data_IF_978823420978
#
_entry.id   IF_978823420978
#
_cell.length_a   1.000
_cell.length_b   1.000
_cell.length_c   1.000
_cell.angle_alpha   90.00
_cell.angle_beta   90.00
_cell.angle_gamma   90.00
#
_symmetry.space_group_name_H-M   'P 1'
#
loop_
_entity.id
_entity.type
_entity.pdbx_description
1 polymer ?
#
# COMPACT_ATOMS: atom_id res chain seq x y z
N UNK A 1 -70.63 -27.46 60.96
CA UNK A 1 -70.69 -26.90 59.82
C UNK A 1 -69.43 -25.67 60.38
N UNK A 2 -68.58 -25.79 59.81
CA UNK A 2 -67.40 -24.87 60.33
C UNK A 2 -66.32 -24.64 59.70
N UNK A 3 -66.27 -23.09 59.10
CA UNK A 3 -65.63 -22.61 58.20
C UNK A 3 -64.84 -22.00 59.00
N UNK A 4 -63.26 -22.91 58.78
CA UNK A 4 -62.01 -22.46 58.73
C UNK A 4 -61.13 -20.98 57.90
N UNK A 5 -61.36 -20.35 58.53
CA UNK A 5 -60.68 -19.17 57.49
C UNK A 5 -59.24 -19.29 57.42
N UNK A 6 -58.26 -19.73 56.40
CA UNK A 6 -56.81 -19.65 55.95
C UNK A 6 -56.39 -18.17 56.00
N UNK A 7 -55.77 -17.42 56.89
CA UNK A 7 -55.06 -16.67 56.76
C UNK A 7 -53.83 -16.22 55.73
N UNK A 8 -53.73 -15.89 54.62
CA UNK A 8 -52.76 -15.70 54.02
C UNK A 8 -51.70 -14.73 54.15
N UNK A 9 -50.77 -15.03 55.11
CA UNK A 9 -49.52 -13.84 55.06
C UNK A 9 -48.55 -13.85 53.85
N UNK A 10 -48.95 -12.85 53.07
CA UNK A 10 -48.13 -12.30 51.85
C UNK A 10 -47.05 -11.41 52.61
N UNK A 11 -45.92 -12.10 52.99
CA UNK A 11 -44.68 -10.83 53.11
C UNK A 11 -43.96 -10.23 51.49
N UNK A 12 -44.08 -8.91 51.37
CA UNK A 12 -43.80 -8.60 50.44
C UNK A 12 -42.28 -8.32 50.64
N UNK A 13 -41.85 -8.76 50.15
CA UNK A 13 -40.69 -8.65 49.64
C UNK A 13 -40.12 -7.32 48.71
N UNK A 14 -39.64 -5.69 49.41
CA UNK A 14 -39.41 -5.17 48.71
C UNK A 14 -37.76 -5.26 48.37
N UNK A 15 -37.33 -5.22 46.90
CA UNK A 15 -36.06 -5.37 46.32
C UNK A 15 -35.98 -4.09 45.94
N UNK A 16 -35.32 -3.33 46.88
CA UNK A 16 -34.62 -2.14 46.52
C UNK A 16 -33.55 -1.71 45.17
N UNK A 17 -33.79 -2.17 43.90
CA UNK A 17 -32.85 -1.72 42.92
C UNK A 17 -32.36 -0.68 43.36
N UNK A 18 -31.05 -0.36 43.65
CA UNK A 18 -30.22 0.83 43.59
C UNK A 18 -29.23 0.77 42.30
N UNK A 19 -30.50 1.65 41.62
CA UNK A 19 -29.83 1.97 40.20
C UNK A 19 -28.74 2.98 40.26
N UNK A 20 -27.08 2.85 40.14
CA UNK A 20 -26.10 3.20 40.50
C UNK A 20 -25.85 3.85 39.15
N UNK A 21 -26.18 5.32 38.74
CA UNK A 21 -25.89 6.12 37.69
C UNK A 21 -24.39 5.61 37.50
N UNK A 22 -24.78 4.41 36.09
CA UNK A 22 -23.45 4.33 35.01
C UNK A 22 -23.18 5.80 34.70
N UNK A 23 -22.04 5.97 35.89
CA UNK A 23 -21.15 7.36 35.28
C UNK A 23 -20.61 6.69 34.01
N UNK A 24 -21.07 7.43 32.71
CA UNK A 24 -19.74 7.46 31.62
C UNK A 24 -19.01 7.80 31.75
N UNK A 25 -17.95 6.40 32.22
CA UNK A 25 -16.47 6.80 32.36
C UNK A 25 -16.79 6.75 30.73
N UNK A 26 -16.71 7.81 30.04
CA UNK A 26 -16.42 8.70 28.43
C UNK A 26 -15.24 7.92 28.77
N UNK A 27 -14.34 6.23 28.29
CA UNK A 27 -13.04 6.51 28.02
C UNK A 27 -12.81 7.69 27.24
N UNK A 28 -11.98 8.34 27.56
CA UNK A 28 -10.97 9.38 26.65
C UNK A 28 -10.36 8.36 25.76
N UNK A 29 -10.25 7.90 25.20
CA UNK A 29 -10.06 7.55 24.01
C UNK A 29 -8.73 8.72 23.88
N UNK A 30 -7.70 8.36 24.21
CA UNK A 30 -6.47 9.05 23.76
C UNK A 30 -6.50 9.21 22.35
N UNK A 31 -6.94 10.13 21.80
CA UNK A 31 -6.43 10.39 20.15
C UNK A 31 -5.13 10.41 19.82
N UNK A 32 -4.50 9.13 19.86
CA UNK A 32 -3.39 8.94 19.61
C UNK A 32 -3.49 8.80 18.27
N UNK A 33 -3.15 9.74 17.41
CA UNK A 33 -3.13 10.08 16.05
C UNK A 33 -2.26 8.47 15.57
N UNK A 34 -2.27 8.17 14.42
CA UNK A 34 -2.13 7.18 13.64
C UNK A 34 -0.46 7.33 13.65
N UNK A 35 0.40 6.24 14.42
CA UNK A 35 1.33 6.62 14.28
C UNK A 35 2.69 7.13 13.51
N UNK A 36 3.24 7.78 13.17
CA UNK A 36 4.30 8.39 12.77
C UNK A 36 5.33 7.01 11.91
N UNK A 37 5.64 7.71 10.65
CA UNK A 37 6.94 6.57 9.87
C UNK A 37 7.80 5.69 11.22
N UNK A 38 8.12 4.94 10.94
CA UNK A 38 9.06 4.37 11.86
C UNK A 38 10.69 4.98 11.26
N UNK A 39 10.71 5.20 10.09
CA UNK A 39 11.46 5.56 9.18
C UNK A 39 11.66 7.05 9.00
N UNK A 40 12.95 8.19 8.65
CA UNK A 40 12.98 8.95 7.83
C UNK A 40 13.93 8.59 6.53
N UNK A 41 13.24 9.14 5.63
CA UNK A 41 13.90 8.98 4.40
C UNK A 41 14.64 10.67 3.97
N UNK A 42 15.22 10.62 3.74
CA UNK A 42 15.88 11.86 3.04
C UNK A 42 16.60 11.52 2.12
N UNK A 43 16.51 12.91 1.15
CA UNK A 43 17.81 12.66 -0.05
C UNK A 43 19.20 12.92 0.26
N UNK A 44 20.51 12.39 -0.18
CA UNK A 44 21.73 12.80 -0.34
C UNK A 44 22.26 12.98 -0.85
N UNK A 45 21.96 12.93 -2.32
CA UNK A 45 22.44 13.44 -3.69
C UNK A 45 20.94 14.76 -4.14
N UNK A 46 21.74 15.50 -4.93
CA UNK A 46 21.17 15.86 -6.14
C UNK A 46 20.21 15.06 -7.59
N UNK A 47 19.45 15.62 -7.85
CA UNK A 47 19.01 14.64 -9.20
C UNK A 47 19.63 14.34 -10.09
N UNK A 48 20.08 12.27 -10.44
CA UNK A 48 20.41 12.67 -11.68
C UNK A 48 19.32 12.08 -13.22
N UNK A 49 20.04 12.33 -14.04
CA UNK A 49 19.57 12.03 -15.37
C UNK A 49 19.43 10.09 -15.62
N UNK A 50 18.87 9.21 -15.18
CA UNK A 50 19.52 7.60 -15.42
C UNK A 50 19.39 7.23 -16.62
N UNK A 51 18.27 7.61 -17.55
CA UNK A 51 18.49 7.10 -19.19
C UNK A 51 18.28 8.47 -19.71
N UNK A 52 20.01 8.31 -20.84
CA UNK A 52 19.95 8.98 -21.98
C UNK A 52 18.97 8.90 -23.04
N UNK A 53 18.49 9.52 -24.26
CA UNK A 53 17.93 8.62 -25.26
C UNK A 53 18.62 8.10 -26.22
N UNK A 54 19.97 9.15 -26.50
CA UNK A 54 20.66 7.85 -26.89
C UNK A 54 21.36 7.12 -26.94
N UNK A 55 20.86 6.30 -25.69
CA UNK A 55 21.34 5.19 -24.91
C UNK A 55 20.65 4.12 -25.25
N UNK A 56 19.29 4.66 -25.20
CA UNK A 56 17.74 3.84 -25.25
C UNK A 56 16.83 3.77 -26.48
N UNK A 57 17.08 4.90 -27.05
CA UNK A 57 16.74 4.95 -27.83
C UNK A 57 14.78 4.83 -28.41
N UNK A 58 14.54 5.11 -26.89
CA UNK A 58 12.96 5.38 -26.12
C UNK A 58 12.12 6.33 -26.05
N UNK A 59 11.36 6.62 -25.58
CA UNK A 59 10.63 7.67 -25.39
C UNK A 59 9.63 7.61 -24.13
N UNK A 60 9.66 8.22 -23.34
CA UNK A 60 8.43 8.42 -22.18
C UNK A 60 8.78 7.55 -21.02
N UNK A 61 10.27 7.85 -20.22
CA UNK A 61 10.95 6.73 -19.64
C UNK A 61 10.83 7.20 -18.12
N UNK A 62 10.32 6.49 -17.13
CA UNK A 62 9.53 5.48 -17.35
C UNK A 62 8.34 5.64 -16.99
N UNK A 63 7.82 5.27 -18.08
CA UNK A 63 5.88 5.54 -18.02
C UNK A 63 4.85 4.35 -16.91
N UNK A 64 5.80 3.73 -15.66
CA UNK A 64 5.30 3.10 -14.84
C UNK A 64 6.22 2.42 -13.64
N UNK A 65 6.20 1.73 -12.69
CA UNK A 65 7.34 1.21 -12.10
C UNK A 65 8.38 0.51 -12.45
N UNK A 66 9.91 0.93 -11.99
CA UNK A 66 10.70 -0.13 -12.75
C UNK A 66 11.11 -1.15 -12.03
N UNK A 67 11.36 -2.19 -12.63
CA UNK A 67 11.74 -3.59 -12.37
C UNK A 67 13.54 -4.08 -12.26
N UNK A 68 13.69 -4.69 -11.44
CA UNK A 68 15.43 -5.13 -12.03
C UNK A 68 15.34 -6.43 -11.46
N UNK A 69 16.42 -7.43 -12.06
CA UNK A 69 17.05 -8.41 -11.01
C UNK A 69 18.91 -8.23 -11.54
N UNK A 70 19.33 -8.59 -10.67
CA UNK A 70 20.53 -8.54 -10.58
C UNK A 70 21.20 -10.25 -10.68
N UNK A 71 22.40 -10.15 -12.12
CA UNK A 71 22.28 -11.36 -12.45
C UNK A 71 24.17 -11.72 -12.70
N UNK A 72 24.60 -12.10 -11.77
CA UNK A 72 26.33 -11.73 -11.57
C UNK A 72 27.04 -10.85 -11.41
N UNK A 73 27.42 -10.24 -13.02
CA UNK A 73 27.74 -8.73 -13.26
C UNK A 73 27.19 -7.70 -13.36
N UNK A 74 25.86 -8.12 -13.55
CA UNK A 74 24.84 -7.14 -14.68
C UNK A 74 24.03 -7.08 -14.03
N UNK A 75 22.75 -6.28 -14.02
CA UNK A 75 21.86 -5.70 -14.02
C UNK A 75 20.88 -5.73 -14.49
N UNK A 76 19.80 -6.56 -14.65
CA UNK A 76 18.81 -6.70 -15.68
C UNK A 76 17.55 -5.67 -15.18
N UNK A 77 17.08 -4.58 -15.95
CA UNK A 77 16.39 -3.47 -16.10
C UNK A 77 14.79 -3.78 -16.90
N UNK A 78 13.38 -3.53 -16.25
CA UNK A 78 12.43 -3.92 -17.18
C UNK A 78 11.68 -2.49 -16.40
N UNK A 79 11.22 -2.25 -17.77
CA UNK A 79 10.38 -0.48 -17.50
C UNK A 79 9.49 -0.68 -18.57
N UNK A 80 8.06 0.09 -18.04
CA UNK A 80 7.29 0.62 -19.23
C UNK A 80 7.78 2.07 -20.09
N UNK A 81 7.16 2.20 -20.86
CA UNK A 81 7.84 3.13 -21.56
C UNK A 81 5.74 3.92 -22.58
N UNK A 82 5.79 5.22 -22.67
CA UNK A 82 5.24 5.63 -23.37
C UNK A 82 5.62 5.85 -24.66
N UNK A 83 6.40 5.37 -25.46
CA UNK A 83 6.36 5.06 -26.79
C UNK A 83 5.73 3.55 -27.06
N UNK A 84 4.36 3.93 -27.50
CA UNK A 84 3.27 2.95 -28.10
C UNK A 84 3.02 1.96 -26.76
N UNK A 85 2.96 1.95 -25.42
CA UNK A 85 2.27 1.75 -24.28
C UNK A 85 3.03 0.17 -24.28
N UNK A 86 4.59 -0.10 -24.11
CA UNK A 86 5.15 -1.08 -24.81
C UNK A 86 6.07 -1.59 -23.21
N UNK A 87 6.87 -2.26 -23.23
CA UNK A 87 7.90 -2.51 -22.20
C UNK A 87 9.23 -3.14 -23.02
N UNK A 88 10.49 -2.46 -21.97
CA UNK A 88 11.67 -2.71 -22.78
C UNK A 88 12.60 -3.60 -21.50
N UNK A 89 13.70 -4.22 -21.97
CA UNK A 89 14.47 -4.33 -20.99
C UNK A 89 15.51 -3.61 -21.21
N UNK A 90 16.93 -3.27 -20.15
CA UNK A 90 18.06 -2.49 -20.74
C UNK A 90 18.85 -3.43 -19.45
N UNK A 91 20.21 -3.83 -20.05
CA UNK A 91 21.17 -3.78 -19.19
C UNK A 91 21.91 -2.99 -18.56
N UNK A 92 22.72 -2.71 -17.10
CA UNK A 92 23.40 -1.79 -17.02
C UNK A 92 23.94 -2.70 -15.49
N UNK A 93 25.41 -1.92 -15.67
CA UNK A 93 26.51 -2.50 -14.41
C UNK A 93 26.32 -1.31 -13.32
N UNK A 94 25.98 0.12 -13.40
CA UNK A 94 25.70 1.20 -13.05
C UNK A 94 23.71 1.65 -12.94
N UNK A 95 23.44 1.98 -11.64
CA UNK A 95 22.23 2.33 -11.30
C UNK A 95 21.92 3.58 -12.14
N UNK A 96 23.14 4.33 -11.77
CA UNK A 96 22.99 5.77 -12.36
C UNK A 96 23.18 6.32 -13.76
N UNK A 97 23.46 4.99 -14.68
CA UNK A 97 22.93 5.07 -16.01
C UNK A 97 22.86 3.78 -16.75
N UNK A 98 21.72 3.77 -17.40
CA UNK A 98 21.08 3.10 -17.90
C UNK A 98 21.38 3.00 -19.49
N UNK A 99 21.93 1.72 -20.02
CA UNK A 99 22.05 1.73 -21.67
C UNK A 99 21.35 0.67 -21.88
N UNK A 100 20.99 0.39 -23.15
CA UNK A 100 20.69 -0.92 -24.05
C UNK A 100 22.02 -1.14 -25.01
N UNK A 101 22.58 -2.45 -25.16
CA UNK A 101 23.33 -2.86 -25.84
C UNK A 101 22.93 -2.92 -27.13
N UNK A 102 21.34 -2.77 -27.57
CA UNK A 102 21.21 -2.70 -28.46
C UNK A 102 20.16 -1.34 -29.03
N UNK A 103 20.41 -0.55 -29.87
CA UNK A 103 19.50 0.83 -30.05
C UNK A 103 19.12 0.72 -31.23
N UNK A 104 17.50 1.08 -31.47
CA UNK A 104 16.76 1.70 -29.88
C UNK A 104 16.33 -0.21 -29.37
N UNK A 105 16.54 -0.02 -28.06
CA UNK A 105 16.17 -0.73 -27.03
C UNK A 105 14.97 -1.69 -27.56
N UNK A 106 14.90 -3.13 -27.33
CA UNK A 106 14.49 -3.88 -27.78
C UNK A 106 13.02 -4.12 -26.97
N UNK A 107 11.69 -4.13 -27.52
CA UNK A 107 10.35 -4.52 -27.31
C UNK A 107 10.26 -6.30 -26.21
N UNK A 108 10.25 -6.16 -25.03
CA UNK A 108 9.98 -7.36 -24.44
C UNK A 108 8.79 -7.53 -24.38
N UNK A 109 7.64 -6.56 -24.07
CA UNK A 109 6.29 -6.86 -24.41
C UNK A 109 5.46 -5.77 -24.98
N UNK A 110 4.73 -6.50 -25.81
CA UNK A 110 3.68 -5.59 -26.99
C UNK A 110 2.54 -5.29 -26.82
N UNK A 111 1.46 -4.64 -26.13
CA UNK A 111 0.40 -4.36 -26.78
C UNK A 111 -0.89 -5.36 -27.86
N UNK A 112 -1.33 -5.94 -27.71
CA UNK A 112 -1.80 -7.04 -29.00
C UNK A 112 -3.49 -6.09 -29.50
N UNK A 113 -3.61 -5.73 -30.08
CA UNK A 113 -4.83 -5.06 -30.74
C UNK A 113 -6.10 -5.92 -31.15
N UNK A 114 -6.80 -5.08 -30.43
CA UNK A 114 -8.16 -5.71 -30.16
C UNK A 114 -8.73 -6.69 -29.14
N UNK A 115 -7.28 -6.79 -28.33
CA UNK A 115 -7.43 -6.99 -26.72
C UNK A 115 -7.94 -6.36 -25.49
N UNK A 116 -8.02 -6.62 -24.40
CA UNK A 116 -7.92 -5.82 -22.71
C UNK A 116 -6.75 -5.47 -22.53
N UNK A 117 -5.60 -5.42 -23.56
CA UNK A 117 -4.26 -5.39 -23.32
C UNK A 117 -3.92 -4.45 -24.62
N UNK A 118 -4.69 -4.04 -25.44
CA UNK A 118 -4.10 -3.74 -26.90
C UNK A 118 -3.94 -1.97 -26.82
N UNK A 119 -3.85 -1.18 -25.63
CA UNK A 119 -2.98 0.01 -25.33
C UNK A 119 -1.88 0.18 -24.83
N UNK A 120 -1.50 -1.00 -23.81
CA UNK A 120 -0.18 -0.83 -23.01
C UNK A 120 -0.44 -2.41 -22.15
N UNK A 121 0.94 -2.22 -22.81
CA UNK A 121 1.61 -3.67 -21.72
C UNK A 121 2.65 -3.07 -20.96
N UNK A 122 2.63 -2.44 -19.41
CA UNK A 122 3.90 -1.81 -18.88
C UNK A 122 4.37 -2.90 -17.74
N UNK A 123 5.44 -3.82 -18.31
CA UNK A 123 6.08 -4.69 -16.93
C UNK A 123 6.68 -3.59 -15.47
N UNK A 124 6.07 -4.04 -14.30
CA UNK A 124 6.51 -3.06 -13.39
C UNK A 124 7.33 -4.32 -11.95
N UNK A 125 7.30 -5.37 -12.67
CA UNK A 125 7.95 -6.27 -11.54
C UNK A 125 8.16 -7.77 -12.66
N UNK A 126 9.47 -8.16 -12.14
CA UNK A 126 9.97 -9.35 -12.64
C UNK A 126 10.31 -10.39 -11.05
N UNK A 127 9.93 -11.02 -11.06
CA UNK A 127 10.56 -12.28 -10.44
C UNK A 127 10.94 -13.29 -10.52
N UNK A 128 12.14 -14.05 -10.22
CA UNK A 128 12.48 -15.39 -10.24
C UNK A 128 12.39 -16.30 -9.37
N UNK A 129 11.38 -17.31 -10.06
CA UNK A 129 10.72 -18.24 -9.11
C UNK A 129 11.68 -19.31 -8.95
N UNK A 130 11.70 -20.17 -7.61
CA UNK A 130 12.99 -21.49 -7.20
C UNK A 130 12.83 -22.14 -8.40
N UNK A 131 12.21 -22.74 -9.31
CA UNK A 131 11.81 -23.40 -10.49
C UNK A 131 13.58 -22.83 -11.28
N UNK A 132 13.58 -21.80 -11.45
CA UNK A 132 14.14 -20.58 -12.41
C UNK A 132 13.42 -19.97 -13.08
N UNK A 133 12.10 -20.59 -13.38
CA UNK A 133 11.42 -19.79 -14.44
C UNK A 133 11.11 -17.83 -14.17
N UNK A 134 10.68 -16.96 -15.00
CA UNK A 134 11.01 -15.91 -14.25
C UNK A 134 9.10 -15.27 -14.58
N UNK A 135 8.91 -14.50 -13.26
CA UNK A 135 7.64 -14.51 -13.70
C UNK A 135 7.05 -12.60 -13.64
N UNK A 136 7.05 -12.18 -15.09
CA UNK A 136 6.68 -10.63 -15.46
C UNK A 136 5.40 -10.81 -14.72
N UNK A 137 4.77 -9.70 -13.66
CA UNK A 137 3.45 -8.61 -13.47
C UNK A 137 3.98 -7.73 -14.09
N UNK A 138 2.53 -7.68 -15.00
CA UNK A 138 2.31 -6.02 -16.13
C UNK A 138 1.15 -5.37 -16.26
N UNK A 139 0.91 -3.88 -15.92
CA UNK A 139 -0.46 -3.22 -16.30
C UNK A 139 -0.59 -3.77 -17.24
N UNK A 140 -2.17 -3.61 -18.05
CA UNK A 140 -2.64 -3.77 -19.21
C UNK A 140 -3.77 -2.90 -19.36
N UNK A 141 -3.74 -2.08 -20.59
CA UNK A 141 -4.60 -1.43 -20.68
C UNK A 141 -5.41 -1.48 -22.49
N UNK A 142 -6.50 -0.73 -22.26
CA UNK A 142 -7.72 -1.42 -23.03
C UNK A 142 -8.32 0.58 -23.36
N UNK A 143 -8.49 1.07 -24.89
CA UNK A 143 -8.72 2.41 -24.35
C UNK A 143 -9.91 2.70 -25.52
N UNK A 144 -11.20 1.97 -25.07
CA UNK A 144 -11.91 1.89 -26.43
C UNK A 144 -12.82 3.37 -26.47
N UNK A 145 -12.30 4.68 -25.74
CA UNK A 145 -12.61 5.92 -26.11
C UNK A 145 -11.18 7.00 -26.31
N UNK A 146 -10.49 6.15 -26.57
CA UNK A 146 -9.18 7.07 -26.87
C UNK A 146 -8.23 6.88 -25.13
N UNK A 147 -7.33 8.03 -25.52
CA UNK A 147 -6.78 7.92 -23.66
C UNK A 147 -7.65 8.50 -23.20
N UNK A 148 -9.13 9.11 -22.98
CA UNK A 148 -9.81 9.62 -21.86
C UNK A 148 -10.40 8.09 -20.81
N UNK A 149 -10.27 6.95 -21.53
CA UNK A 149 -10.94 6.26 -20.85
C UNK A 149 -10.22 4.42 -21.15
N UNK A 150 -9.59 4.40 -19.58
CA UNK A 150 -9.01 2.73 -19.81
C UNK A 150 -9.79 1.97 -19.24
N UNK A 151 -9.50 0.52 -19.52
CA UNK A 151 -10.04 -0.46 -19.05
C UNK A 151 -9.04 -1.04 -18.45
N UNK A 152 -8.31 -0.90 -17.23
CA UNK A 152 -7.27 -1.04 -16.73
C UNK A 152 -7.19 -2.19 -15.74
N UNK A 153 -6.19 -3.52 -15.86
CA UNK A 153 -6.11 -4.52 -14.88
C UNK A 153 -4.50 -5.27 -15.09
N UNK A 154 -3.82 -5.44 -13.77
CA UNK A 154 -3.16 -6.20 -13.95
C UNK A 154 -3.14 -7.62 -14.02
N UNK A 155 -1.65 -8.11 -14.96
CA UNK A 155 -1.27 -8.98 -15.64
C UNK A 155 -0.57 -10.11 -15.47
N UNK A 156 -0.17 -11.24 -16.16
CA UNK A 156 0.99 -12.27 -15.25
C UNK A 156 1.66 -12.77 -17.04
N UNK A 157 2.59 -12.79 -16.92
CA UNK A 157 3.26 -13.39 -18.16
C UNK A 157 5.02 -14.36 -17.51
N UNK A 158 4.97 -15.24 -18.09
CA UNK A 158 5.97 -16.67 -17.55
C UNK A 158 6.69 -16.41 -18.92
N UNK A 159 8.41 -16.69 -18.54
CA UNK A 159 9.43 -16.86 -19.06
C UNK A 159 10.34 -18.39 -18.92
N UNK A 160 10.46 -19.32 -20.01
CA UNK A 160 10.95 -20.52 -19.56
C UNK A 160 12.72 -20.29 -19.72
N UNK A 161 13.14 -18.92 -20.90
CA UNK A 161 14.01 -19.28 -21.36
C UNK A 161 15.00 -17.71 -21.36
N UNK A 162 14.77 -17.46 -19.96
CA UNK A 162 15.21 -16.30 -18.94
C UNK A 162 14.89 -14.56 -19.50
N UNK A 163 13.57 -14.64 -19.63
CA UNK A 163 13.63 -13.59 -20.37
C UNK A 163 13.42 -13.27 -22.30
N UNK A 164 14.21 -14.45 -22.66
CA UNK A 164 13.93 -14.20 -24.49
C UNK A 164 12.65 -14.10 -24.49
N UNK A 165 11.89 -14.67 -24.33
CA UNK A 165 10.30 -15.10 -24.78
C UNK A 165 9.69 -14.87 -23.37
N UNK A 166 8.35 -14.07 -23.49
CA UNK A 166 7.38 -14.10 -22.86
C UNK A 166 5.67 -14.47 -23.28
N UNK A 167 5.38 -15.77 -22.46
CA UNK A 167 4.04 -16.27 -22.40
C UNK A 167 3.13 -15.68 -21.63
N UNK A 168 2.14 -14.85 -22.20
CA UNK A 168 1.38 -14.18 -21.43
C UNK A 168 0.52 -15.49 -20.56
N UNK A 169 -0.19 -14.95 -19.45
CA UNK A 169 -1.17 -16.16 -18.97
C UNK A 169 -2.38 -15.22 -18.24
N UNK A 170 -2.86 -14.06 -18.60
CA UNK A 170 -3.91 -13.64 -18.25
C UNK A 170 -3.97 -12.62 -17.39
N UNK A 171 -5.27 -12.18 -16.86
CA UNK A 171 -5.70 -11.29 -15.92
C UNK A 171 -5.52 -11.73 -14.41
N UNK A 172 -5.19 -11.15 -13.69
CA UNK A 172 -4.57 -11.65 -12.34
C UNK A 172 -5.05 -10.68 -11.42
N UNK A 173 -5.49 -9.46 -11.51
CA UNK A 173 -6.22 -8.47 -11.04
C UNK A 173 -7.26 -7.41 -11.67
N UNK A 174 -8.79 -7.29 -11.41
CA UNK A 174 -9.48 -6.51 -12.34
C UNK A 174 -10.54 -6.12 -11.00
N UNK A 175 -11.23 -4.82 -11.49
CA UNK A 175 -12.12 -4.41 -10.56
C UNK A 175 -13.03 -5.06 -10.31
N UNK A 176 -14.48 -5.07 -10.14
CA UNK A 176 -15.78 -5.33 -9.71
C UNK A 176 -16.22 -4.62 -11.57
N UNK A 177 -17.27 -5.37 -11.91
CA UNK A 177 -17.69 -5.01 -13.66
C UNK A 177 -18.25 -4.07 -13.29
N UNK A 178 -17.02 -3.11 -14.46
CA UNK A 178 -17.83 -1.45 -14.56
C UNK A 178 -19.46 -1.14 -15.33
N UNK A 179 -20.26 -0.39 -14.58
CA UNK A 179 -21.42 -0.32 -15.51
C UNK A 179 -21.65 0.63 -16.55
N UNK A 180 -20.40 1.68 -16.47
CA UNK A 180 -20.44 2.53 -16.92
C UNK A 180 -19.78 2.58 -18.36
N UNK A 181 -20.16 2.67 -19.72
CA UNK A 181 -19.05 2.84 -20.45
C UNK A 181 -19.18 3.54 -21.25
N UNK A 182 -19.69 5.15 -20.69
CA UNK A 182 -19.66 6.33 -21.82
C UNK A 182 -18.59 6.88 -21.06
N UNK A 183 -18.08 7.41 -22.87
CA UNK A 183 -16.85 7.74 -23.28
C UNK A 183 -16.58 9.57 -22.91
N UNK A 184 -17.63 10.05 -22.41
CA UNK A 184 -18.10 11.50 -21.81
C UNK A 184 -17.39 11.52 -20.32
N UNK A 185 -16.83 10.24 -19.84
CA UNK A 185 -16.17 10.13 -18.77
C UNK A 185 -14.52 10.03 -18.48
N UNK A 186 -13.87 11.11 -18.52
CA UNK A 186 -12.37 10.54 -18.19
C UNK A 186 -11.53 10.06 -17.02
N UNK A 187 -11.67 8.59 -17.19
CA UNK A 187 -11.23 7.89 -15.91
C UNK A 187 -10.91 6.94 -16.12
N UNK A 188 -9.89 6.29 -15.47
CA UNK A 188 -9.18 5.48 -15.75
C UNK A 188 -10.04 3.90 -14.52
N UNK A 189 -10.23 3.20 -15.59
CA UNK A 189 -11.27 2.22 -14.05
C UNK A 189 -10.37 0.56 -13.91
N UNK A 190 -10.10 0.28 -13.26
CA UNK A 190 -9.62 -0.95 -12.72
C UNK A 190 -8.92 -0.66 -11.83
N UNK A 191 -7.73 -1.58 -11.62
CA UNK A 191 -6.85 -1.77 -10.74
C UNK A 191 -5.31 -1.44 -11.88
N UNK A 192 -4.77 -0.30 -10.96
CA UNK A 192 -3.50 0.10 -12.14
C UNK A 192 -2.23 0.46 -11.02
N UNK A 193 -1.29 0.52 -11.77
CA UNK A 193 -0.09 1.40 -10.94
C UNK A 193 0.26 0.57 -9.60
N UNK A 194 1.50 -0.09 -9.54
CA UNK A 194 1.61 -1.26 -8.54
C UNK A 194 2.77 -1.83 -8.11
N UNK A 195 2.93 -1.43 -7.12
CA UNK A 195 4.67 -2.69 -6.59
C UNK A 195 4.27 -3.78 -6.10
N UNK A 196 5.28 -4.83 -6.48
CA UNK A 196 4.84 -6.51 -5.51
C UNK A 196 6.11 -6.60 -4.90
N UNK A 197 6.27 -7.56 -4.05
CA UNK A 197 7.06 -8.04 -3.27
C UNK A 197 7.11 -8.90 -2.47
N UNK A 198 7.99 -10.22 -2.55
CA UNK A 198 8.06 -11.36 -1.68
C UNK A 198 8.03 -10.63 -0.34
N UNK A 199 6.53 -11.23 1.23
CA UNK A 199 6.87 -11.20 1.74
C UNK A 199 7.90 -11.97 2.73
N UNK A 200 8.37 -11.20 3.90
CA UNK A 200 9.18 -11.96 4.93
C UNK A 200 9.51 -13.24 5.00
N UNK A 201 8.14 -13.87 5.09
CA UNK A 201 8.09 -15.61 5.60
C UNK A 201 8.46 -16.39 4.15
N UNK A 202 8.38 -16.03 2.61
CA UNK A 202 8.76 -16.14 1.62
C UNK A 202 7.50 -17.43 1.15
N UNK A 203 6.70 -16.67 1.51
CA UNK A 203 4.79 -17.61 1.28
C UNK A 203 4.19 -17.07 -0.01
N UNK A 204 4.27 -15.85 0.68
CA UNK A 204 3.10 -15.24 -0.60
C UNK A 204 4.58 -14.02 -1.39
N UNK A 205 3.14 -13.78 -2.41
CA UNK A 205 3.77 -12.40 -2.99
C UNK A 205 2.66 -11.31 -2.64
N UNK A 206 2.81 -10.58 -2.30
CA UNK A 206 2.55 -8.94 -1.83
C UNK A 206 1.98 -8.23 -3.09
N UNK A 207 1.05 -7.45 -3.14
CA UNK A 207 0.49 -6.79 -4.31
C UNK A 207 0.19 -5.50 -3.77
N UNK A 208 0.43 -4.29 -4.24
CA UNK A 208 -0.09 -3.37 -3.41
C UNK A 208 -0.45 -2.47 -4.96
N UNK A 209 -1.64 -1.93 -5.31
CA UNK A 209 -2.19 -1.18 -6.21
C UNK A 209 -3.14 -0.18 -6.14
N UNK A 210 -2.92 0.92 -7.28
CA UNK A 210 -3.93 1.92 -6.99
C UNK A 210 -5.24 1.32 -7.97
N UNK A 211 -6.37 1.65 -7.29
CA UNK A 211 -7.74 1.51 -7.81
C UNK A 211 -8.60 2.70 -8.45
N UNK A 212 -8.57 2.99 -9.70
CA UNK A 212 -9.98 3.72 -10.41
C UNK A 212 -11.19 3.51 -9.82
N UNK A 213 -12.30 4.07 -10.14
CA UNK A 213 -13.48 3.76 -9.96
C UNK A 213 -14.72 4.62 -10.39
N UNK A 214 -15.70 4.26 -11.57
CA UNK A 214 -16.58 5.42 -11.87
C UNK A 214 -18.40 5.45 -10.91
N UNK A 215 -17.70 4.37 -9.31
CA UNK A 215 -18.70 4.92 -8.42
C UNK A 215 -17.91 4.51 -6.78
N UNK A 216 -18.98 4.91 -6.12
CA UNK A 216 -18.61 5.40 -4.58
C UNK A 216 -18.70 3.74 -4.23
N UNK A 217 -17.39 3.15 -4.22
CA UNK A 217 -16.94 2.20 -4.14
C UNK A 217 -17.30 2.33 -1.99
N UNK A 218 -17.90 1.87 -1.30
CA UNK A 218 -17.97 2.07 -0.28
C UNK A 218 -16.74 2.42 1.10
N UNK A 219 -15.72 2.44 0.10
CA UNK A 219 -13.88 2.83 0.97
C UNK A 219 -13.44 3.79 0.41
N UNK A 220 -14.17 4.75 -0.66
CA UNK A 220 -13.81 5.96 -0.59
C UNK A 220 -12.83 6.15 -2.34
N UNK A 221 -12.62 6.95 -2.51
CA UNK A 221 -11.54 7.51 -3.94
C UNK A 221 -10.62 7.37 -3.08
N UNK A 222 -9.34 6.63 -4.11
CA UNK A 222 -7.97 6.52 -3.61
C UNK A 222 -7.55 5.89 -2.95
N UNK A 223 -6.53 5.89 -2.62
CA UNK A 223 -5.51 5.23 -1.66
C UNK A 223 -4.88 4.02 -2.68
N UNK A 224 -4.00 3.20 -1.81
CA UNK A 224 -3.74 1.66 -1.87
C UNK A 224 -4.07 0.67 -1.36
N UNK A 225 -4.87 -0.39 -2.57
CA UNK A 225 -5.41 -1.76 -1.54
C UNK A 225 -3.61 -2.59 -2.14
N UNK A 226 -4.39 -3.87 -1.51
CA UNK A 226 -3.31 -5.14 -1.46
C UNK A 226 -3.98 -6.29 -2.25
N UNK A 227 -3.12 -7.42 -2.66
CA UNK A 227 -3.40 -9.04 -3.05
C UNK A 227 -2.74 -9.92 -2.96
N UNK A 228 -2.54 -10.77 -2.71
CA UNK A 228 -1.52 -11.43 -2.41
C UNK A 228 -1.91 -12.52 -3.06
N UNK A 229 -0.81 -13.26 -3.63
CA UNK A 229 -0.71 -15.18 -4.28
C UNK A 229 0.34 -15.83 -3.42
N UNK A 230 -0.19 -17.34 -3.03
CA UNK A 230 0.98 -18.02 -2.72
C UNK A 230 2.03 -18.09 -3.85
N UNK A 231 3.17 -17.95 -3.62
CA UNK A 231 4.33 -17.75 -4.15
C UNK A 231 4.64 -20.08 -4.78
N UNK A 232 4.22 -20.64 -4.32
CA UNK A 232 3.87 -22.00 -5.12
C UNK A 232 3.14 -21.91 -6.15
N UNK A 233 1.74 -20.96 -6.14
CA UNK A 233 1.01 -21.26 -7.37
C UNK A 233 1.49 -20.81 -8.39
N UNK A 234 2.64 -20.18 -8.85
CA UNK A 234 3.54 -19.66 -9.54
C UNK A 234 2.55 -18.65 -10.12
N UNK A 235 2.17 -17.71 -9.75
CA UNK A 235 1.34 -16.27 -9.65
C UNK A 235 0.11 -16.16 -10.51
N UNK A 236 -0.25 -17.63 -11.22
CA UNK A 236 -1.34 -17.69 -11.86
C UNK A 236 -2.27 -16.87 -12.11
N UNK A 237 -3.34 -16.73 -12.76
CA UNK A 237 -4.83 -16.35 -12.96
C UNK A 237 -5.33 -17.19 -11.75
N UNK A 238 -6.39 -17.31 -10.53
CA UNK A 238 -6.93 -17.27 -10.24
C UNK A 238 -6.68 -17.95 -8.82
N UNK A 239 -5.43 -17.59 -8.93
CA UNK A 239 -3.99 -17.96 -7.36
C UNK A 239 -4.23 -16.82 -6.27
N UNK A 240 -4.61 -15.63 -6.79
CA UNK A 240 -4.59 -14.31 -6.20
C UNK A 240 -5.59 -14.05 -5.46
N UNK A 241 -6.13 -13.15 -4.18
CA UNK A 241 -6.77 -12.80 -3.32
C UNK A 241 -6.60 -11.58 -2.56
N UNK A 242 -7.78 -10.61 -2.72
CA UNK A 242 -7.49 -9.67 -2.43
C UNK A 242 -8.15 -8.86 -0.95
N UNK A 243 -7.13 -8.40 -0.27
CA UNK A 243 -8.06 -7.91 1.22
C UNK A 243 -8.70 -6.80 1.04
N UNK A 244 -9.89 -7.63 2.12
CA UNK A 244 -11.59 -6.94 1.77
C UNK A 244 -11.97 -7.20 3.15
N UNK A 245 -12.23 -6.00 4.05
CA UNK A 245 -13.23 -6.10 5.17
C UNK A 245 -12.25 -6.67 6.19
N UNK A 246 -10.76 -6.60 6.60
CA UNK A 246 -10.11 -7.56 7.50
C UNK A 246 -9.67 -9.16 6.81
N UNK A 247 -9.64 -9.94 5.68
CA UNK A 247 -9.63 -10.94 5.17
C UNK A 247 -9.49 -11.26 3.99
N UNK A 248 -8.54 -11.67 3.73
CA UNK A 248 -8.22 -12.15 2.17
C UNK A 248 -9.09 -13.48 1.65
N UNK A 249 -10.26 -12.70 1.29
CA UNK A 249 -11.29 -14.34 0.83
C UNK A 249 -12.05 -13.63 -0.55
N UNK A 250 -11.23 -12.09 -0.80
CA UNK A 250 -12.19 -11.83 -2.39
C UNK A 250 -10.69 -12.23 -3.37
N UNK A 251 -11.59 -12.90 -4.54
CA UNK A 251 -10.93 -12.99 -6.08
C UNK A 251 -10.02 -11.87 -6.48
N UNK A 252 -8.63 -12.06 -6.77
CA UNK A 252 -7.95 -11.09 -7.93
C UNK A 252 -9.29 -10.49 -9.07
N UNK A 253 -9.62 -11.49 -9.53
CA UNK A 253 -10.30 -11.41 -11.43
C UNK A 253 -12.12 -10.84 -10.04
N UNK A 254 -12.22 -9.26 -10.61
CA UNK A 254 -14.17 -8.88 -10.10
C UNK A 254 -14.20 -8.49 -8.84
N UNK A 255 -13.07 -9.57 -7.70
CA UNK A 255 -13.28 -9.09 -6.28
C UNK A 255 -13.10 -7.57 -5.63
N UNK A 256 -13.82 -7.51 -4.70
CA UNK A 256 -13.81 -5.90 -3.74
C UNK A 256 -12.49 -5.58 -3.44
N UNK A 257 -11.63 -4.51 -2.78
CA UNK A 257 -10.79 -4.19 -1.98
C UNK A 257 -10.73 -3.38 -1.01
N UNK A 258 -10.32 -3.45 0.03
CA UNK A 258 -10.08 -2.00 0.56
C UNK A 258 -9.59 -1.77 0.73
N UNK A 259 -9.62 -0.75 1.18
CA UNK A 259 -8.39 0.77 1.21
C UNK A 259 -7.36 0.27 2.39
N UNK A 260 -5.74 0.26 1.87
CA UNK A 260 -4.82 -0.28 3.30
C UNK A 260 -4.38 1.30 3.60
N UNK A 261 -3.93 1.97 2.58
CA UNK A 261 -3.13 3.26 3.26
C UNK A 261 -4.39 4.41 2.43
N UNK A 262 -4.71 4.47 3.41
CA UNK A 262 -5.70 6.56 3.54
C UNK A 262 -5.25 6.99 2.48
N UNK A 263 -5.68 8.23 1.70
CA UNK A 263 -5.24 9.84 1.57
C UNK A 263 -4.82 10.26 2.94
N UNK A 264 -4.05 11.23 2.67
CA UNK A 264 -3.50 11.86 3.60
C UNK A 264 -5.13 13.16 4.31
N UNK A 265 -5.54 12.94 5.13
CA UNK A 265 -6.46 13.91 5.77
C UNK A 265 -6.36 15.31 4.87
N UNK A 266 -7.36 15.81 4.98
CA UNK A 266 -7.78 17.08 4.24
C UNK A 266 -6.48 18.37 5.29
N UNK A 267 -6.50 18.17 5.93
CA UNK A 267 -5.08 18.46 6.80
C UNK A 267 -3.79 18.58 6.38
N UNK A 268 -3.84 17.66 5.58
CA UNK A 268 -2.16 17.79 4.46
C UNK A 268 -2.13 18.43 3.48
N UNK A 269 -2.85 19.05 2.93
CA UNK A 269 -3.07 19.76 1.54
C UNK A 269 -3.89 21.06 2.22
N UNK A 270 -3.18 22.31 1.96
CA UNK A 270 -3.60 23.28 2.29
C UNK A 270 -4.21 24.07 1.11
N UNK A 271 -4.51 23.74 0.39
CA UNK A 271 -5.66 23.79 -0.93
C UNK A 271 -7.31 23.06 -0.70
N UNK A 272 -7.66 24.09 -0.81
CA UNK A 272 -9.26 23.50 -0.85
C UNK A 272 -10.12 23.12 -2.01
N UNK A 273 -9.47 23.15 -3.07
CA UNK A 273 -9.53 22.52 -4.20
C UNK A 273 -9.23 21.62 -4.87
N UNK A 274 -8.04 20.95 -3.84
CA UNK A 274 -7.59 19.18 -3.85
C UNK A 274 -8.32 18.73 -2.84
N UNK A 275 -10.01 18.39 -3.22
CA UNK A 275 -10.53 17.80 -2.06
C UNK A 275 -10.52 16.34 -2.57
N UNK A 276 -9.91 15.70 -3.56
CA UNK A 276 -9.94 14.13 -3.89
C UNK A 276 -8.22 14.20 -3.79
N UNK A 277 -7.93 13.75 -2.41
CA UNK A 277 -6.71 13.27 -1.66
C UNK A 277 -6.15 11.88 -2.44
N UNK A 278 -5.64 12.29 -3.17
CA UNK A 278 -4.78 10.65 -3.98
C UNK A 278 -3.74 10.94 -3.54
N UNK A 279 -3.64 8.64 -2.92
CA UNK A 279 -2.73 7.75 -3.28
C UNK A 279 -2.23 7.13 -3.68
N UNK A 280 -1.70 6.59 -4.89
CA UNK A 280 -1.51 6.20 -6.04
C UNK A 280 0.06 5.96 -6.09
N UNK A 281 0.04 4.84 -7.38
CA UNK A 281 1.24 5.20 -7.76
C UNK A 281 2.31 4.96 -6.91
N UNK A 282 2.14 2.85 -6.14
CA UNK A 282 3.12 2.71 -4.87
C UNK A 282 4.65 2.32 -5.34
N UNK A 283 5.53 2.71 -4.58
CA UNK A 283 6.83 1.49 -4.64
C UNK A 283 6.61 1.17 -3.47
N UNK A 284 6.76 -0.55 -3.48
CA UNK A 284 6.54 -0.44 -1.66
C UNK A 284 7.65 -1.50 -1.90
N UNK A 285 8.61 -1.39 -0.42
CA UNK A 285 10.04 -2.40 -0.32
C UNK A 285 9.69 -2.75 1.10
N UNK A 286 10.17 -3.95 1.71
CA UNK A 286 10.62 -4.56 2.84
C UNK A 286 11.60 -4.01 3.11
N UNK A 287 11.87 -3.16 4.33
CA UNK A 287 12.65 -2.87 4.54
C UNK A 287 14.03 -4.04 5.74
N UNK A 288 14.87 -4.45 5.22
CA UNK A 288 15.52 -5.64 6.11
C UNK A 288 16.31 -4.94 6.87
N UNK A 289 16.85 -3.72 7.44
CA UNK A 289 17.14 -3.44 8.14
C UNK A 289 16.30 -3.07 9.62
N UNK A 290 14.81 -2.69 9.27
CA UNK A 290 14.02 -2.41 10.35
C UNK A 290 13.32 -2.81 10.32
N UNK A 291 13.12 -4.12 9.55
CA UNK A 291 12.13 -5.08 9.71
C UNK A 291 10.38 -4.63 9.19
N UNK A 292 10.17 -3.50 8.47
CA UNK A 292 8.91 -3.13 8.03
C UNK A 292 8.98 -2.81 6.59
N UNK A 293 7.80 -2.77 6.11
CA UNK A 293 7.30 -2.16 4.86
C UNK A 293 7.92 -0.97 4.73
N UNK A 294 8.25 0.00 4.05
CA UNK A 294 8.03 1.45 3.55
C UNK A 294 7.40 1.52 2.06
N UNK A 295 6.20 2.44 2.34
CA UNK A 295 5.80 2.54 0.42
C UNK A 295 6.01 4.19 0.28
N UNK A 296 7.20 4.40 -0.83
CA UNK A 296 6.85 5.84 -1.70
C UNK A 296 5.83 6.12 -2.63
N UNK A 297 5.13 6.66 -2.69
CA UNK A 297 3.54 6.94 -3.66
C UNK A 297 3.56 8.51 -3.59
N UNK A 298 3.02 8.46 -4.81
CA UNK A 298 2.41 10.04 -5.57
C UNK A 298 1.07 10.07 -5.13
N UNK A 299 1.07 11.87 -4.81
CA UNK A 299 -0.06 12.55 -4.40
C UNK A 299 -0.03 13.10 -5.02
N UNK A 300 -1.20 14.34 -5.05
CA UNK A 300 -1.22 15.57 -5.77
C UNK A 300 -0.40 16.88 -5.27
N UNK A 301 0.41 16.90 -4.14
CA UNK A 301 1.83 17.02 -4.08
C UNK A 301 3.14 17.28 -4.18
N UNK A 302 2.86 15.93 -4.62
CA UNK A 302 4.06 15.21 -5.10
C UNK A 302 4.91 13.83 -4.43
N UNK A 303 5.93 13.47 -4.32
CA UNK A 303 6.19 11.89 -3.08
C UNK A 303 6.19 12.10 -1.37
N UNK A 304 5.37 10.94 -1.08
CA UNK A 304 5.29 10.80 0.65
C UNK A 304 5.33 9.35 0.54
N UNK A 305 6.17 9.09 1.95
CA UNK A 305 6.11 7.85 1.91
C UNK A 305 5.50 8.03 3.67
N UNK A 306 5.18 6.56 3.55
CA UNK A 306 4.78 5.92 5.04
C UNK A 306 5.01 4.08 5.11
N UNK A 307 5.01 3.90 6.56
CA UNK A 307 5.84 2.62 7.26
C UNK A 307 4.60 2.11 8.06
N UNK A 308 4.68 0.60 7.51
CA UNK A 308 4.08 -0.52 7.94
C UNK A 308 4.56 -1.80 8.59
N UNK A 309 4.30 -2.41 9.89
CA UNK A 309 4.18 -3.60 10.03
C UNK A 309 4.29 -5.19 9.30
N UNK A 310 3.08 -4.83 8.63
CA UNK A 310 2.27 -5.77 7.75
C UNK A 310 2.05 -5.50 6.72
N UNK A 311 2.30 -4.61 6.14
CA UNK A 311 1.59 -4.35 4.60
C UNK A 311 0.08 -3.88 4.37
N UNK A 312 -0.22 -3.48 5.30
CA UNK A 312 -1.72 -3.40 5.83
C UNK A 312 -2.62 -2.13 6.47
N UNK A 313 -1.51 -1.79 7.87
CA UNK A 313 -1.62 -0.98 8.20
C UNK A 313 -0.99 -0.11 8.22
N UNK A 314 -1.02 1.14 7.85
CA UNK A 314 0.21 2.14 7.40
C UNK A 314 0.34 3.25 8.35
N UNK A 315 1.34 3.77 8.80
CA UNK A 315 1.94 4.86 9.62
C UNK A 315 0.70 6.14 8.60
N UNK A 316 0.78 7.56 9.12
CA UNK A 316 0.84 8.62 8.63
C UNK A 316 1.86 8.35 7.62
N UNK A 317 1.49 9.31 6.38
CA UNK A 317 2.69 10.13 5.68
C UNK A 317 3.38 10.86 5.84
N UNK A 318 4.66 11.12 5.56
CA UNK A 318 5.17 12.18 5.48
C UNK A 318 5.83 12.65 4.14
N UNK A 319 5.77 13.73 3.64
CA UNK A 319 6.33 14.30 2.49
C UNK A 319 7.70 14.60 1.96
N UNK A 320 7.89 13.49 1.14
CA UNK A 320 9.53 12.95 0.54
C UNK A 320 10.19 14.40 -0.52
N UNK A 321 8.87 14.67 -1.21
CA UNK A 321 9.23 15.43 -2.12
C UNK A 321 8.28 16.20 -2.60
N UNK A 322 8.05 17.71 -2.47
CA UNK A 322 7.33 18.67 -3.10
C UNK A 322 7.78 18.84 -4.06
N UNK A 323 6.59 18.61 -5.10
CA UNK A 323 6.52 18.64 -6.73
C UNK A 323 4.98 18.56 -6.94
N UNK A 324 4.50 19.71 -8.44
CA UNK A 324 3.42 19.26 -8.93
C UNK A 324 3.48 17.59 -9.63
N UNK A 325 2.79 16.94 -9.81
CA UNK A 325 2.70 15.50 -10.60
C UNK A 325 1.65 15.78 -11.91
N UNK A 326 1.68 14.91 -12.77
CA UNK A 326 1.18 15.38 -14.03
C UNK A 326 -0.41 15.16 -13.97
N UNK A 327 -1.20 14.70 -12.56
CA UNK A 327 -2.58 14.69 -12.62
C UNK A 327 -2.69 15.85 -11.88
N UNK A 328 -1.83 16.78 -11.20
CA UNK A 328 -2.47 18.15 -10.58
C UNK A 328 -3.04 18.79 -11.51
N UNK A 329 -4.39 19.20 -10.69
CA UNK A 329 -5.41 20.09 -10.93
C UNK A 329 -5.01 21.44 -11.53
N UNK A 330 -4.04 21.97 -10.74
CA UNK A 330 -3.67 23.21 -10.59
C UNK A 330 -2.42 23.12 -11.85
N UNK A 331 -1.83 22.13 -12.18
CA UNK A 331 -1.15 22.85 -13.44
C UNK A 331 -1.56 23.37 -14.39
N UNK A 332 0.04 23.69 -14.38
CA UNK A 332 0.01 24.43 -16.42
C UNK A 332 0.39 23.43 -16.89
N UNK A 333 0.24 23.26 -18.48
CA UNK A 333 0.66 22.04 -19.45
C UNK A 333 2.37 22.67 -19.72
N UNK A 334 2.94 23.58 -18.98
CA UNK A 334 4.16 24.04 -19.37
C UNK A 334 4.78 24.14 -18.11
N UNK A 335 4.05 23.32 -16.78
CA UNK A 335 5.05 23.28 -15.56
C UNK A 335 5.10 21.79 -15.55
N UNK A 336 6.96 21.61 -15.23
CA UNK A 336 7.20 20.90 -14.74
C UNK A 336 7.00 19.63 -13.89
N UNK A 337 6.35 18.17 -13.79
CA UNK A 337 6.25 17.05 -13.20
C UNK A 337 7.15 16.19 -12.99
N UNK A 338 6.22 15.80 -11.72
CA UNK A 338 7.08 14.60 -11.43
C UNK A 338 6.24 13.33 -11.42
N UNK A 339 6.27 11.77 -11.81
CA UNK A 339 5.62 10.51 -11.53
C UNK A 339 6.24 9.17 -11.37
N UNK A 340 5.36 8.23 -10.83
CA UNK A 340 6.41 6.48 -11.20
C UNK A 340 7.23 6.64 -10.18
N UNK A 341 7.51 7.18 -9.09
CA UNK A 341 8.40 7.24 -7.66
C UNK A 341 8.67 5.25 -7.53
N UNK A 342 9.93 5.00 -7.76
CA UNK A 342 10.70 3.61 -7.46
C UNK A 342 11.58 3.42 -6.56
N UNK A 343 11.32 3.26 -5.30
CA UNK A 343 13.15 3.33 -4.74
C UNK A 343 13.55 1.15 -4.47
N UNK A 344 14.46 1.85 -4.98
CA UNK A 344 15.92 1.20 -5.40
C UNK A 344 16.71 1.11 -4.43
N UNK A 345 17.25 0.05 -3.60
CA UNK A 345 18.42 -0.37 -2.93
C UNK A 345 19.62 -1.02 -4.18
N UNK A 346 20.36 -0.11 -4.14
CA UNK A 346 21.26 -1.11 -4.97
C UNK A 346 21.95 -2.13 -4.65
N UNK A 347 22.45 -2.46 -3.60
CA UNK A 347 22.80 -3.86 -2.96
C UNK A 347 21.90 -5.25 -3.00
N UNK A 348 20.35 -4.86 -2.99
CA UNK A 348 19.68 -5.79 -3.51
C UNK A 348 19.80 -6.67 -4.62
N UNK A 349 19.26 -7.78 -4.70
CA UNK A 349 19.17 -8.83 -6.21
C UNK A 349 18.15 -8.73 -6.45
N UNK A 350 16.53 -7.59 -6.00
CA UNK A 350 15.83 -7.39 -6.81
C UNK A 350 15.20 -6.43 -6.30
N UNK A 351 14.27 -5.61 -6.81
CA UNK A 351 13.27 -4.83 -6.29
C UNK A 351 12.44 -5.48 -5.46
N UNK A 352 11.93 -4.32 -4.50
CA UNK A 352 10.95 -4.88 -3.70
C UNK A 352 11.38 -5.27 -2.02
N UNK A 353 12.56 -4.42 -2.10
CA UNK A 353 13.40 -4.81 -1.26
C UNK A 353 14.44 -3.40 -0.75
N UNK A 354 15.04 -2.84 0.63
CA UNK A 354 15.62 -2.07 0.83
C UNK A 354 16.27 -2.00 2.25
N UNK A 355 17.37 -1.21 2.07
CA UNK A 355 18.43 -1.39 3.68
C UNK A 355 18.33 0.63 4.45
N UNK A 356 19.65 0.80 4.95
CA UNK A 356 19.78 2.24 5.13
C UNK A 356 20.03 3.00 4.18
N UNK A 357 20.10 2.67 2.53
CA UNK A 357 20.35 3.71 1.17
C UNK A 357 19.29 3.00 0.29
N UNK A 358 19.02 3.80 -0.56
CA UNK A 358 18.49 3.64 -1.93
C UNK A 358 18.76 4.83 -3.04
N UNK A 359 18.27 4.22 -4.02
CA UNK A 359 17.85 5.28 -5.10
C UNK A 359 16.59 5.62 -5.49
N UNK A 360 16.06 6.63 -5.27
CA UNK A 360 14.71 6.79 -5.67
C UNK A 360 14.56 6.92 -7.22
N UNK A 361 13.74 6.29 -8.03
CA UNK A 361 13.72 6.74 -9.35
C UNK A 361 12.06 7.64 -9.93
N UNK A 362 12.35 8.50 -10.51
CA UNK A 362 10.94 8.51 -11.23
C UNK A 362 11.24 9.41 -12.43
N UNK A 363 9.90 9.62 -13.35
CA UNK A 363 9.36 10.28 -14.84
C UNK A 363 9.75 12.02 -14.33
N UNK A 364 10.66 12.28 -14.27
CA UNK A 364 10.41 14.26 -14.90
C UNK A 364 10.26 14.22 -16.21
N UNK A 365 9.35 15.89 -16.00
CA UNK A 365 9.24 16.47 -17.39
C UNK A 365 8.87 17.94 -17.26
N UNK A 366 8.86 18.54 -18.19
CA UNK A 366 8.39 19.78 -18.21
C UNK A 366 7.59 20.14 -19.58
N UNK A 367 7.17 18.88 -20.17
CA UNK A 367 5.98 18.87 -20.87
C UNK A 367 5.03 17.31 -20.28
N UNK A 368 3.91 17.41 -21.14
CA UNK A 368 3.38 16.67 -21.24
C UNK A 368 3.21 15.11 -21.33
N UNK A 369 4.05 14.85 -22.64
CA UNK A 369 4.38 13.27 -22.93
C UNK A 369 5.63 12.79 -23.08
N UNK A 370 6.50 13.97 -22.75
CA UNK A 370 8.48 13.97 -22.85
C UNK A 370 8.46 13.83 -21.97
N UNK A 371 8.52 12.77 -20.83
CA UNK A 371 9.43 12.71 -19.48
C UNK A 371 10.78 11.94 -19.55
N UNK A 372 11.55 12.29 -18.70
CA UNK A 372 12.99 11.57 -18.37
C UNK A 372 12.87 10.89 -17.32
N UNK A 373 13.71 9.67 -17.23
CA UNK A 373 14.12 8.46 -15.93
C UNK A 373 15.10 9.49 -15.04
N UNK A 374 14.57 10.21 -14.07
CA UNK A 374 15.69 10.73 -13.09
C UNK A 374 15.83 9.62 -11.58
N UNK A 375 16.80 10.01 -11.42
CA UNK A 375 17.37 9.22 -10.20
C UNK A 375 17.94 10.48 -8.69
N UNK A 376 17.46 9.93 -7.65
CA UNK A 376 17.82 10.66 -6.93
C UNK A 376 18.46 10.06 -5.04
N UNK A 377 19.62 9.36 -4.78
CA UNK A 377 20.29 9.14 -3.60
C UNK A 377 19.42 9.34 -2.45
N UNK A 378 18.64 8.57 -1.61
CA UNK A 378 18.56 8.67 -0.43
C UNK A 378 18.76 7.83 0.75
N UNK A 379 18.65 8.25 1.88
CA UNK A 379 19.51 7.53 3.14
C UNK A 379 18.28 7.43 4.07
N UNK A 380 17.60 6.27 4.43
CA UNK A 380 16.90 5.56 5.33
C UNK A 380 17.32 5.22 6.94
N UNK A 381 16.60 5.65 7.68
CA UNK A 381 17.15 5.62 8.99
C UNK A 381 15.81 5.95 10.06
N UNK A 382 16.08 5.02 11.27
CA UNK A 382 15.18 4.97 12.28
C UNK A 382 14.65 6.63 12.79
N UNK A 383 13.82 6.48 13.06
CA UNK A 383 13.63 7.67 14.14
C UNK A 383 13.37 6.90 15.33
N UNK A 384 14.27 7.69 15.93
CA UNK A 384 14.00 7.34 17.56
C UNK A 384 13.40 7.63 18.55
N UNK A 385 12.31 6.55 18.83
CA UNK A 385 10.77 6.74 20.04
C UNK A 385 10.84 7.95 20.68
N UNK A 386 10.07 8.76 20.05
CA UNK A 386 9.97 10.42 20.66
C UNK A 386 9.13 9.75 22.06
N UNK A 387 10.17 9.87 23.19
CA UNK A 387 9.67 9.96 24.34
C UNK A 387 8.52 10.28 24.85
N UNK A 388 7.70 9.90 25.27
CA UNK A 388 6.24 10.59 25.52
C UNK A 388 6.43 11.84 26.21
N UNK A 389 6.28 12.32 26.10
CA UNK A 389 6.43 14.20 26.92
C UNK A 389 5.80 14.02 28.50
N UNK A 390 7.20 13.74 29.11
CA UNK A 390 7.23 13.34 30.46
C UNK A 390 6.26 14.20 31.42
N UNK A 391 4.70 14.42 30.89
CA UNK A 391 4.25 15.77 31.82
C UNK A 391 3.03 15.03 32.56
N UNK A 392 2.70 13.84 32.50
CA UNK A 392 1.55 13.55 33.22
C UNK A 392 2.45 12.28 33.87
N UNK A 393 2.47 12.81 35.76
CA UNK A 393 2.95 11.96 36.57
C UNK A 393 2.30 11.27 36.91
N UNK A 394 2.29 9.55 36.45
CA UNK A 394 0.80 9.12 37.00
C UNK A 394 0.26 9.40 38.50
N UNK A 395 -0.68 9.77 38.81
CA UNK A 395 -0.70 9.67 40.31
C UNK A 395 -0.80 7.91 40.29
N UNK A 396 0.21 7.59 41.55
CA UNK A 396 0.22 6.44 41.76
C UNK A 396 -0.16 6.47 43.54
N UNK A 397 -0.73 7.16 43.71
CA UNK A 397 -1.26 7.16 45.08
C UNK A 397 -2.96 6.91 45.63
N UNK A 398 -3.55 6.38 44.49
CA UNK A 398 -5.11 6.06 44.91
C UNK A 398 -5.50 4.59 44.70
N UNK A 399 -4.62 4.01 44.89
CA UNK A 399 -4.76 2.10 44.97
C UNK A 399 -4.29 1.54 45.84
N UNK A 400 -3.52 2.33 47.39
CA UNK A 400 -3.06 1.98 48.59
C UNK A 400 -4.35 1.01 49.67
N UNK A 401 -5.31 2.69 49.03
CA UNK A 401 -6.79 2.76 50.42
C UNK A 401 -7.24 2.05 50.17
N UNK A 402 -7.70 0.95 49.28
CA UNK A 402 -8.80 0.12 49.21
C UNK A 402 -8.68 -1.30 49.72
N UNK A 403 -7.20 -1.63 49.82
CA UNK A 403 -7.04 -2.78 49.93
C UNK A 403 -6.80 -3.26 51.52
N UNK A 404 -6.66 -2.16 52.77
CA UNK A 404 -6.47 -2.00 53.69
C UNK A 404 -8.15 -2.24 54.17
N UNK A 405 -9.01 -1.73 53.95
CA UNK A 405 -10.81 -1.97 54.02
C UNK A 405 -11.54 -3.03 53.99
N UNK A 406 -10.81 -3.85 53.41
CA UNK A 406 -11.72 -5.37 53.06
C UNK A 406 -11.32 -6.41 53.70
N UNK A 407 -9.77 -5.78 55.00
CA UNK A 407 -9.61 -7.18 55.76
C UNK A 407 -9.55 -6.83 57.01
N UNK A 408 -10.43 -5.92 57.08
CA UNK A 408 -11.01 -5.39 58.35
C UNK A 408 -12.30 -6.06 58.34
N UNK A 409 -12.89 -6.33 58.17
CA UNK A 409 -14.65 -6.84 57.52
C UNK A 409 -14.51 -8.06 58.18
N UNK A 410 -13.70 -9.01 57.72
CA UNK A 410 -13.59 -10.71 57.41
C UNK A 410 -13.70 -11.01 59.15
N UNK A 411 -12.72 -10.41 60.16
CA UNK A 411 -12.70 -10.92 61.29
C UNK A 411 -13.65 -10.84 62.38
N UNK A 412 -14.55 -10.03 62.10
CA UNK A 412 -16.07 -9.79 63.04
C UNK A 412 -17.50 -10.63 62.86
N UNK A 413 -16.77 -11.93 62.39
CA UNK A 413 -18.19 -12.70 62.29
C UNK A 413 -18.12 -14.12 63.02
N UNK A 414 -16.66 -14.36 63.75
CA UNK A 414 -16.09 -15.68 63.83
C UNK A 414 -15.99 -15.73 65.43
N UNK A 415 -17.72 -15.49 65.83
CA UNK A 415 -17.26 -15.28 67.64
C UNK A 415 -19.19 -15.40 67.48
N UNK A 416 -19.57 -16.90 67.91
CA UNK A 416 -21.00 -17.19 68.53
C UNK A 416 -21.62 -18.35 68.30
N UNK A 417 -21.23 -19.65 68.23
CA UNK A 417 -21.97 -20.66 68.77
C UNK A 417 -21.41 -21.89 69.32
N UNK A 418 -21.82 -22.16 70.34
CA UNK A 418 -21.04 -22.96 71.06
C UNK A 418 -22.87 -23.81 71.88
N UNK A 419 -22.54 -25.40 71.30
CA UNK A 419 -24.08 -25.70 72.16
C UNK A 419 -24.37 -26.01 73.43
N UNK A 420 -25.33 -25.79 73.76
CA UNK A 420 -26.04 -26.78 74.84
C UNK A 420 -26.68 -27.45 75.15
N UNK A 421 -26.15 -29.51 75.81
CA UNK A 421 -26.95 -30.37 75.83
C UNK A 421 -27.91 -29.89 76.77
N UNK A 422 -28.71 -30.70 76.01
CA UNK A 422 -29.92 -31.88 77.16
C UNK A 422 -30.41 -32.53 75.85
#
# INVERSE_FOLDING_TARGET
MSRRNIGFCVSAIFVALVVAPLSDTAQARSQVGPPRPAVKIEFTSDAFKAAEFNDIQRYGLPDGAITFLREHDSIRVWMPTGDGGNSIEVQTDDLHHFRSSVTPAPWVLSPIAGSWESNYTGISKVLRLPSGQLVALYQAEEHPCGLQVAGVSIAVATSDDNGATWSRRGQILTSPAITKTSCDDMVFHGNYSFSATIEPTGQYVYLWFSQGSDESWDDGLGGLRIARAPLSGGLLPGTWKKWYQGTWTQPGLGGRASQTLATPTPQWSPDPEISNEFAAIPSVTWNTEFNIYIAVFTTMTGFWYATSPDGIRWSDGEQLLKHKVLISSNRRPDEAWVYYPTLIDPTAQTDGYSSTAGILFYAFSTTAFAHEMMGREVKISSVAPSLPATGARPNFVLYISFLLTAIGLATSCYRKVLPARH
#
